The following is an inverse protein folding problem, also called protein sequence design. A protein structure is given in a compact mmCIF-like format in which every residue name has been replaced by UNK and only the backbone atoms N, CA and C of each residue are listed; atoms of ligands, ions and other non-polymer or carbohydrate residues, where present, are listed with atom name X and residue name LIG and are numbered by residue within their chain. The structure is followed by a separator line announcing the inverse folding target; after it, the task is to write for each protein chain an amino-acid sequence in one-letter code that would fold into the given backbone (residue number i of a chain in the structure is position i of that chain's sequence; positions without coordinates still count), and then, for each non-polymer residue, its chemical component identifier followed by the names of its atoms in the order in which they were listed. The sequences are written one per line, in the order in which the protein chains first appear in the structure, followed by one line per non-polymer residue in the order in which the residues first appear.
data_IF_526716401900
#
_entry.id   IF_526716401900
#
_cell.length_a   1.000
_cell.length_b   1.000
_cell.length_c   1.000
_cell.angle_alpha   90.00
_cell.angle_beta   90.00
_cell.angle_gamma   90.00
#
_symmetry.space_group_name_H-M   'P 1'
#
loop_
_entity.id
_entity.type
_entity.pdbx_description
1 polymer ?
#
# COMPACT_ATOMS: atom_id res chain seq x y z
N UNK A 1 6.62 -41.06 16.39
CA UNK A 1 7.10 -40.14 17.82
C UNK A 1 6.52 -39.01 17.57
N UNK A 2 5.95 -38.34 18.74
CA UNK A 2 5.33 -36.87 18.67
C UNK A 2 6.54 -35.80 18.33
N UNK A 3 5.96 -35.18 17.41
CA UNK A 3 7.01 -33.64 16.93
C UNK A 3 7.00 -32.57 17.91
N UNK A 4 8.25 -33.05 18.30
CA UNK A 4 8.47 -31.77 19.68
C UNK A 4 9.07 -30.08 18.79
N UNK A 5 8.82 -29.17 19.24
CA UNK A 5 9.41 -28.16 18.62
C UNK A 5 9.88 -26.90 20.13
N UNK A 6 10.86 -26.14 20.12
CA UNK A 6 11.26 -25.24 21.22
C UNK A 6 11.19 -23.80 20.83
N UNK A 7 10.35 -23.11 21.59
CA UNK A 7 10.59 -21.68 20.81
C UNK A 7 10.88 -20.47 21.65
N UNK A 8 12.00 -20.04 21.22
CA UNK A 8 12.66 -19.20 22.19
C UNK A 8 12.04 -17.66 21.37
N UNK A 9 12.22 -16.44 22.35
CA UNK A 9 12.08 -15.34 21.88
C UNK A 9 13.11 -14.88 20.79
N UNK A 10 12.74 -13.54 20.06
CA UNK A 10 14.04 -13.43 19.38
C UNK A 10 14.67 -12.25 20.26
N UNK A 11 14.07 -11.38 20.94
CA UNK A 11 14.60 -10.73 21.78
C UNK A 11 15.50 -11.18 22.79
N UNK A 12 16.71 -10.51 23.11
CA UNK A 12 17.48 -10.90 24.02
C UNK A 12 16.99 -10.64 25.52
N UNK A 13 15.75 -9.58 25.55
CA UNK A 13 15.65 -9.30 26.63
C UNK A 13 14.68 -10.54 27.39
N UNK A 14 14.91 -10.89 28.64
CA UNK A 14 14.32 -11.86 29.26
C UNK A 14 12.66 -12.01 29.06
N UNK A 15 12.08 -12.68 29.04
CA UNK A 15 10.88 -13.21 28.53
C UNK A 15 10.04 -14.39 29.91
N UNK A 16 9.06 -13.87 30.74
CA UNK A 16 8.54 -15.05 31.04
C UNK A 16 7.69 -15.93 30.90
N UNK A 17 7.41 -15.62 29.33
CA UNK A 17 6.90 -17.00 28.53
C UNK A 17 7.45 -17.85 27.35
N UNK A 18 8.86 -17.44 27.70
CA UNK A 18 9.42 -18.07 26.90
C UNK A 18 11.07 -18.60 27.56
N UNK A 19 11.83 -19.57 26.99
CA UNK A 19 11.03 -21.09 26.10
C UNK A 19 10.50 -21.59 26.75
N UNK A 20 9.99 -21.73 25.06
CA UNK A 20 8.51 -22.82 25.46
C UNK A 20 8.45 -24.03 24.80
N UNK A 21 8.55 -25.50 25.48
CA UNK A 21 8.68 -26.66 24.29
C UNK A 21 6.93 -26.70 24.18
N UNK A 22 6.41 -27.12 23.09
CA UNK A 22 5.34 -27.70 22.33
C UNK A 22 5.41 -28.88 21.52
N UNK A 23 4.50 -29.86 22.41
CA UNK A 23 4.25 -31.25 21.55
C UNK A 23 3.25 -30.92 20.51
N UNK A 24 2.70 -31.36 19.48
CA UNK A 24 2.14 -31.37 18.12
C UNK A 24 2.12 -33.06 18.23
N UNK A 25 0.66 -33.29 18.24
CA UNK A 25 0.02 -34.77 18.02
C UNK A 25 -0.43 -35.10 16.33
N UNK A 26 -0.27 -33.65 15.82
CA UNK A 26 -0.33 -33.81 14.23
C UNK A 26 0.37 -34.12 13.19
N UNK A 27 -0.16 -34.95 12.96
CA UNK A 27 0.97 -35.91 11.39
C UNK A 27 0.15 -35.19 9.98
N UNK A 28 0.93 -34.60 9.14
CA UNK A 28 1.45 -33.88 9.58
C UNK A 28 2.19 -32.65 10.47
N UNK A 29 2.73 -32.49 11.11
CA UNK A 29 2.77 -31.28 12.07
C UNK A 29 2.63 -30.07 11.34
N UNK A 30 1.56 -29.20 11.37
CA UNK A 30 1.35 -28.12 10.54
C UNK A 30 1.87 -26.39 11.55
N UNK A 31 2.13 -25.53 10.79
CA UNK A 31 2.58 -24.16 11.52
C UNK A 31 1.37 -24.07 12.03
N UNK A 32 0.14 -23.85 11.66
CA UNK A 32 -1.14 -23.64 12.15
C UNK A 32 -1.40 -24.20 13.73
N UNK A 33 -0.70 -25.56 13.14
CA UNK A 33 -0.66 -26.23 14.95
C UNK A 33 -0.22 -25.90 16.14
N UNK A 34 1.19 -25.36 15.68
CA UNK A 34 2.07 -24.99 16.15
C UNK A 34 1.89 -23.62 16.74
N UNK A 35 1.30 -22.72 16.08
CA UNK A 35 0.27 -21.64 16.45
C UNK A 35 -0.44 -21.84 17.63
N UNK A 36 -1.14 -22.68 17.35
CA UNK A 36 -2.59 -22.67 18.41
C UNK A 36 -1.79 -23.47 19.77
N UNK A 37 -1.21 -24.30 19.58
CA UNK A 37 -0.35 -25.08 20.86
C UNK A 37 0.64 -23.78 21.63
N UNK A 38 1.38 -22.58 21.10
CA UNK A 38 1.71 -21.93 21.75
C UNK A 38 0.51 -20.83 22.57
N UNK A 39 -0.30 -20.47 21.38
CA UNK A 39 -1.39 -19.51 22.36
C UNK A 39 -2.51 -19.99 23.04
N UNK A 40 -2.78 -21.63 23.17
CA UNK A 40 -3.19 -21.84 24.52
C UNK A 40 -2.44 -22.03 25.43
N UNK A 41 -0.61 -22.49 25.34
CA UNK A 41 -0.50 -22.54 26.82
C UNK A 41 0.11 -20.86 27.32
N UNK A 42 0.23 -19.95 26.03
CA UNK A 42 0.95 -18.75 26.76
C UNK A 42 0.24 -17.28 26.81
N UNK A 43 -1.34 -17.58 26.07
CA UNK A 43 -2.49 -17.03 25.82
C UNK A 43 -1.62 -15.93 24.70
N UNK A 44 -1.01 -15.97 24.05
CA UNK A 44 -0.94 -15.41 22.78
C UNK A 44 -1.31 -15.75 21.65
N UNK A 45 -2.09 -14.49 21.28
CA UNK A 45 -2.94 -14.57 19.69
C UNK A 45 -2.00 -15.00 18.69
N UNK A 46 -2.77 -15.96 18.37
CA UNK A 46 -1.93 -16.96 16.95
C UNK A 46 -1.51 -15.82 15.71
N UNK A 47 -2.84 -14.62 15.45
CA UNK A 47 -2.20 -13.69 14.64
C UNK A 47 -1.12 -12.73 14.75
N UNK A 48 -0.59 -12.51 16.67
CA UNK A 48 0.60 -11.97 17.18
C UNK A 48 1.92 -12.95 16.80
N UNK A 49 2.18 -13.99 16.54
CA UNK A 49 2.69 -14.98 16.30
C UNK A 49 3.31 -14.27 15.13
N UNK A 50 4.81 -14.11 15.23
CA UNK A 50 5.56 -13.91 13.55
C UNK A 50 6.95 -15.17 14.10
N UNK A 51 6.93 -16.19 13.89
CA UNK A 51 7.84 -17.78 13.91
C UNK A 51 8.51 -17.99 12.65
N UNK A 52 9.95 -17.87 13.29
CA UNK A 52 11.51 -17.70 11.89
C UNK A 52 11.96 -19.27 12.45
N UNK A 53 12.65 -19.58 11.78
CA UNK A 53 13.94 -20.52 11.82
C UNK A 53 14.95 -19.89 12.37
N UNK A 54 16.21 -20.48 12.98
CA UNK A 54 17.43 -19.97 13.36
C UNK A 54 17.99 -19.04 11.65
N UNK A 55 17.84 -19.57 10.25
CA UNK A 55 18.27 -18.98 9.29
C UNK A 55 17.62 -18.18 9.06
N UNK A 56 16.52 -18.12 9.49
CA UNK A 56 15.42 -16.46 9.22
C UNK A 56 14.25 -16.83 8.64
N UNK A 57 14.29 -17.97 7.85
CA UNK A 57 12.98 -18.37 7.33
C UNK A 57 12.02 -18.53 7.92
N UNK A 58 10.48 -17.26 7.32
CA UNK A 58 9.71 -17.08 7.92
C UNK A 58 8.88 -18.32 8.04
N UNK A 59 7.74 -18.92 8.76
CA UNK A 59 6.61 -19.81 8.92
C UNK A 59 5.41 -19.19 8.13
N UNK A 60 5.24 -18.96 7.13
CA UNK A 60 3.79 -18.13 6.74
C UNK A 60 2.90 -18.32 5.94
N UNK A 61 3.02 -19.66 6.11
CA UNK A 61 1.95 -20.34 5.70
C UNK A 61 1.13 -21.29 7.16
N UNK A 62 -0.02 -21.58 7.65
CA UNK A 62 -0.11 -22.38 8.73
C UNK A 62 -0.88 -23.45 7.63
N UNK A 63 -1.09 -23.83 6.99
CA UNK A 63 -1.70 -24.79 6.32
C UNK A 63 -0.29 -25.86 6.01
N UNK A 64 0.79 -25.45 5.98
CA UNK A 64 1.95 -26.19 5.17
C UNK A 64 2.85 -26.46 6.52
N UNK A 65 2.97 -27.89 6.37
CA UNK A 65 3.57 -29.11 7.04
C UNK A 65 4.96 -27.65 7.71
N UNK A 66 5.82 -27.95 9.25
CA UNK A 66 6.77 -27.19 9.22
C UNK A 66 7.90 -28.09 8.61
N UNK A 67 7.97 -29.75 8.43
CA UNK A 67 9.32 -29.98 7.36
C UNK A 67 9.49 -29.17 6.34
N UNK A 68 8.06 -28.69 5.74
CA UNK A 68 8.63 -28.58 4.20
C UNK A 68 9.25 -26.92 4.72
N UNK A 69 9.09 -26.24 5.49
CA UNK A 69 10.12 -25.15 6.18
C UNK A 69 11.62 -25.74 6.30
N UNK A 70 11.73 -26.83 6.48
CA UNK A 70 12.99 -27.14 7.13
C UNK A 70 13.30 -27.45 8.72
N UNK A 71 11.88 -27.76 9.35
CA UNK A 71 11.90 -27.73 10.86
C UNK A 71 11.12 -29.14 11.41
N UNK A 72 12.68 -29.49 11.75
CA UNK A 72 12.66 -31.16 12.68
C UNK A 72 11.84 -30.95 13.76
N UNK A 73 11.80 -32.12 14.01
CA UNK A 73 11.36 -32.42 15.73
C UNK A 73 13.06 -32.63 16.22
N UNK A 74 12.82 -31.39 17.77
CA UNK A 74 13.85 -31.16 18.51
C UNK A 74 13.98 -29.96 17.90
N UNK A 75 13.98 -29.19 17.10
CA UNK A 75 14.73 -27.54 16.98
C UNK A 75 14.12 -26.97 17.62
N UNK A 76 15.25 -25.54 17.87
CA UNK A 76 14.58 -24.54 18.19
C UNK A 76 14.22 -23.35 17.37
N UNK A 77 12.90 -22.99 17.48
CA UNK A 77 12.60 -21.64 16.66
C UNK A 77 12.58 -20.19 17.60
N UNK A 78 12.84 -19.20 16.68
CA UNK A 78 12.06 -18.06 16.92
C UNK A 78 11.08 -17.27 16.67
N UNK A 79 10.50 -16.74 18.54
CA UNK A 79 9.12 -16.14 17.97
C UNK A 79 8.68 -14.84 18.16
N UNK A 80 8.60 -13.88 17.80
CA UNK A 80 8.28 -12.30 17.88
C UNK A 80 6.91 -12.34 18.17
N UNK A 81 6.46 -11.70 18.74
CA UNK A 81 5.38 -10.71 19.71
C UNK A 81 5.39 -9.82 18.89
N UNK A 82 4.11 -9.46 17.52
CA UNK A 82 3.89 -8.31 16.53
C UNK A 82 3.13 -6.98 17.02
N UNK A 83 2.72 -7.50 18.34
CA UNK A 83 1.75 -6.37 19.26
C UNK A 83 0.67 -6.66 18.84
N UNK A 84 -0.61 -5.66 19.20
CA UNK A 84 -2.00 -5.59 18.65
C UNK A 84 -1.64 -5.47 17.50
N UNK A 85 -2.70 -6.68 17.07
CA UNK A 85 -2.89 -6.80 15.49
C UNK A 85 -4.66 -6.55 15.70
N UNK A 86 -5.16 -5.88 14.22
CA UNK A 86 -6.16 -5.88 13.74
C UNK A 86 -7.01 -6.62 12.47
N UNK A 87 -7.81 -7.86 12.31
CA UNK A 87 -8.70 -8.71 11.76
C UNK A 87 -8.89 -8.00 10.69
N UNK A 88 -8.72 -9.04 9.43
CA UNK A 88 -8.66 -8.77 7.91
C UNK A 88 -9.92 -8.02 7.60
N UNK A 89 -11.13 -8.42 8.80
CA UNK A 89 -12.57 -8.35 7.97
C UNK A 89 -12.46 -6.47 8.60
N UNK A 90 -11.29 -5.58 9.01
CA UNK A 90 -11.54 -4.52 9.51
C UNK A 90 -10.44 -3.87 8.78
N UNK A 91 -9.58 -4.38 7.93
CA UNK A 91 -8.57 -3.95 6.94
C UNK A 91 -9.12 -3.25 5.90
N UNK A 92 -10.17 -3.22 5.52
CA UNK A 92 -11.00 -2.85 4.45
C UNK A 92 -11.18 -1.48 5.51
N UNK A 93 -11.54 -1.02 6.57
CA UNK A 93 -11.83 -0.24 7.37
C UNK A 93 -11.37 0.87 7.69
N UNK A 94 -9.58 0.42 7.37
CA UNK A 94 -8.60 0.90 8.52
C UNK A 94 -7.68 1.55 6.81
N UNK A 95 -7.61 1.03 5.77
CA UNK A 95 -7.19 1.72 4.13
C UNK A 95 -7.93 3.26 3.49
N UNK A 96 -9.16 2.46 4.14
CA UNK A 96 -10.16 3.83 4.57
C UNK A 96 -9.69 4.64 5.06
N UNK A 97 -9.56 4.58 6.48
CA UNK A 97 -8.72 6.02 7.56
C UNK A 97 -7.50 6.47 6.31
N UNK A 98 -6.81 5.64 5.88
CA UNK A 98 -5.54 6.37 5.23
C UNK A 98 -5.66 7.33 3.84
N UNK A 99 -6.34 7.02 3.35
CA UNK A 99 -7.19 7.70 2.09
C UNK A 99 -8.35 9.05 2.41
N UNK A 100 -9.18 8.49 3.28
CA UNK A 100 -10.18 9.30 3.85
C UNK A 100 -9.95 11.11 3.79
N UNK A 101 -8.68 10.75 5.07
CA UNK A 101 -8.03 12.26 4.86
C UNK A 101 -8.56 13.44 4.15
N UNK A 102 -7.58 13.10 3.07
CA UNK A 102 -7.22 13.94 1.70
C UNK A 102 -9.18 14.48 1.09
N UNK A 103 -9.77 13.32 1.26
CA UNK A 103 -11.51 13.72 0.83
C UNK A 103 -12.18 14.72 1.52
N UNK A 104 -11.84 14.97 3.33
CA UNK A 104 -12.63 16.40 3.39
C UNK A 104 -11.48 17.01 3.73
N UNK A 105 -10.04 16.78 3.81
CA UNK A 105 -9.28 18.28 4.08
C UNK A 105 -8.93 19.17 2.62
N UNK A 106 -9.39 18.84 1.41
CA UNK A 106 -9.57 19.49 0.27
C UNK A 106 -10.29 20.17 -0.01
N UNK A 107 -11.83 19.90 0.36
CA UNK A 107 -13.14 20.18 0.90
C UNK A 107 -12.96 21.64 1.45
N UNK A 108 -12.40 21.48 3.06
CA UNK A 108 -12.26 21.65 4.16
C UNK A 108 -11.63 23.19 3.73
N UNK A 109 -10.09 23.23 3.01
CA UNK A 109 -9.61 24.09 2.18
C UNK A 109 -10.46 25.04 1.30
N UNK A 110 -11.17 24.59 0.52
CA UNK A 110 -11.82 24.84 -0.54
C UNK A 110 -12.50 25.81 -0.35
N UNK A 111 -13.43 25.30 0.54
CA UNK A 111 -15.08 25.61 1.31
C UNK A 111 -14.66 26.97 2.68
N UNK A 112 -13.57 26.58 3.27
CA UNK A 112 -13.40 27.13 4.52
C UNK A 112 -12.62 28.44 3.72
N UNK A 113 -12.33 28.83 2.73
CA UNK A 113 -11.22 29.70 2.33
C UNK A 113 -10.84 31.06 3.29
N UNK A 114 -12.08 31.40 3.94
CA UNK A 114 -12.15 32.99 4.60
C UNK A 114 -11.23 32.37 6.42
N UNK A 115 -11.85 31.12 6.94
CA UNK A 115 -10.97 30.31 7.74
C UNK A 115 -9.57 30.22 7.43
N UNK A 116 -9.14 29.53 6.80
CA UNK A 116 -7.71 29.25 6.41
C UNK A 116 -7.01 30.77 6.04
N UNK A 117 -7.66 31.24 5.45
CA UNK A 117 -6.71 32.10 4.55
C UNK A 117 -6.83 33.85 4.54
N UNK A 118 -8.31 34.08 5.45
CA UNK A 118 -8.70 35.32 5.96
C UNK A 118 -9.29 36.35 4.64
N UNK A 119 -9.22 35.37 3.56
CA UNK A 119 -10.22 36.31 2.98
C UNK A 119 -10.99 35.54 1.85
N UNK A 120 -11.91 36.22 1.28
CA UNK A 120 -13.27 35.74 0.92
C UNK A 120 -12.69 36.22 -1.18
N UNK A 121 -12.44 34.77 -1.82
CA UNK A 121 -12.04 35.10 -3.38
C UNK A 121 -12.94 34.45 -3.99
N UNK A 122 -13.10 34.35 -5.08
CA UNK A 122 -13.54 33.52 -6.79
C UNK A 122 -12.67 32.36 -6.34
N UNK A 123 -12.68 31.16 -6.00
CA UNK A 123 -11.98 29.93 -6.79
C UNK A 123 -11.52 30.04 -8.58
N UNK A 124 -10.83 29.83 -8.71
CA UNK A 124 -10.44 29.71 -10.84
C UNK A 124 -11.00 28.21 -10.78
N UNK A 125 -11.15 28.20 -12.55
CA UNK A 125 -11.64 26.66 -13.11
C UNK A 125 -10.54 25.73 -12.88
N UNK A 126 -9.24 26.22 -12.59
CA UNK A 126 -8.20 25.43 -12.46
C UNK A 126 -8.20 24.76 -11.04
N UNK A 127 -8.50 25.59 -9.77
CA UNK A 127 -8.77 24.69 -8.66
C UNK A 127 -10.07 24.45 -8.31
N UNK A 128 -10.78 24.63 -9.28
CA UNK A 128 -12.12 23.36 -9.49
C UNK A 128 -12.17 22.43 -9.79
N UNK A 129 -11.42 22.29 -11.16
CA UNK A 129 -10.93 21.01 -12.09
C UNK A 129 -10.25 20.11 -10.94
N UNK A 130 -9.14 21.05 -9.55
CA UNK A 130 -8.58 20.28 -9.49
C UNK A 130 -8.98 19.51 -8.13
N UNK A 131 -9.96 20.15 -7.21
CA UNK A 131 -10.25 19.70 -6.47
C UNK A 131 -11.56 18.39 -6.79
N UNK A 132 -12.28 17.99 -8.38
CA UNK A 132 -12.97 17.13 -8.25
C UNK A 132 -11.93 16.42 -8.78
N UNK A 133 -10.77 16.21 -9.57
CA UNK A 133 -10.01 15.37 -9.23
C UNK A 133 -9.38 14.49 -8.14
N UNK A 134 -8.94 15.69 -7.25
CA UNK A 134 -7.82 14.81 -5.77
C UNK A 134 -9.09 13.84 -5.29
N UNK A 135 -10.32 14.70 -5.38
CA UNK A 135 -11.72 13.94 -4.79
C UNK A 135 -11.67 12.50 -5.63
N UNK A 136 -12.19 12.42 -7.26
CA UNK A 136 -11.89 11.11 -7.76
C UNK A 136 -10.93 10.45 -7.52
N UNK A 137 -9.76 10.94 -7.61
CA UNK A 137 -8.61 10.31 -7.05
C UNK A 137 -8.66 9.01 -5.83
N UNK A 138 -9.31 10.07 -4.32
CA UNK A 138 -8.79 9.42 -3.34
C UNK A 138 -10.10 8.18 -3.30
N UNK A 139 -11.71 9.16 -4.02
CA UNK A 139 -12.77 7.91 -3.67
C UNK A 139 -12.45 6.64 -4.58
N UNK A 140 -12.29 6.78 -5.66
CA UNK A 140 -11.27 5.50 -6.60
C UNK A 140 -10.55 4.88 -5.61
N UNK A 141 -9.70 5.09 -4.75
CA UNK A 141 -8.58 4.34 -4.26
C UNK A 141 -9.15 3.98 -3.10
N UNK A 142 -10.56 4.31 -2.28
CA UNK A 142 -10.84 3.57 -1.47
C UNK A 142 -12.07 2.67 -2.13
N UNK A 143 -12.71 2.68 -3.47
CA UNK A 143 -13.77 1.51 -3.77
C UNK A 143 -12.61 0.44 -4.56
N UNK A 144 -11.35 0.92 -4.81
CA UNK A 144 -10.29 -0.31 -5.47
C UNK A 144 -10.23 -0.82 -3.80
N UNK A 145 -10.08 -0.42 -2.56
CA UNK A 145 -9.24 -0.88 -1.38
C UNK A 145 -10.89 -1.74 -1.41
N UNK A 146 -12.16 -1.24 -1.11
CA UNK A 146 -13.31 -2.11 -0.50
C UNK A 146 -13.31 -3.59 -1.69
N UNK A 147 -13.40 -3.14 -2.78
CA UNK A 147 -13.88 -4.22 -3.99
C UNK A 147 -12.87 -4.60 -4.93
N UNK A 148 -11.93 -4.14 -4.99
CA UNK A 148 -10.72 -4.60 -5.43
C UNK A 148 -9.32 -5.59 -5.34
N UNK A 149 -9.03 -4.57 -4.37
CA UNK A 149 -8.04 -5.01 -3.29
C UNK A 149 -7.65 -6.35 -2.66
N UNK A 150 -7.05 -7.19 -3.19
CA UNK A 150 -6.96 -9.02 -2.30
C UNK A 150 -5.61 -8.91 -1.39
N UNK A 151 -6.37 -8.71 -0.07
CA UNK A 151 -4.79 -9.27 1.06
C UNK A 151 -4.42 -10.30 1.14
N UNK A 152 -3.24 -10.08 1.72
CA UNK A 152 -2.64 -12.05 1.56
C UNK A 152 -2.32 -11.63 3.16
N UNK A 153 -2.17 -10.93 3.83
CA UNK A 153 -1.96 -10.53 5.18
C UNK A 153 -3.26 -10.90 6.31
N UNK A 154 -3.63 -12.08 7.13
CA UNK A 154 -4.73 -11.77 7.90
C UNK A 154 -4.53 -10.41 8.40
N UNK A 155 -3.66 -10.26 9.14
CA UNK A 155 -3.93 -9.06 9.97
C UNK A 155 -3.06 -7.82 10.23
N UNK A 156 -2.42 -6.70 10.12
CA UNK A 156 -1.82 -5.86 10.43
C UNK A 156 -1.46 -4.98 12.15
N UNK A 157 -0.23 -4.48 12.26
CA UNK A 157 -0.24 -3.70 13.38
C UNK A 157 -0.75 -2.53 13.20
N UNK A 158 -1.68 -2.25 14.46
CA UNK A 158 -2.38 -1.10 14.77
C UNK A 158 -1.44 0.23 14.48
N UNK A 159 -0.16 0.44 15.23
CA UNK A 159 0.67 1.75 15.15
C UNK A 159 0.88 2.16 13.61
N UNK A 160 0.80 1.14 12.62
CA UNK A 160 0.99 1.75 10.92
C UNK A 160 0.08 2.23 10.67
N UNK A 161 -1.39 2.31 10.61
CA UNK A 161 -2.35 2.76 10.38
C UNK A 161 -2.03 4.83 10.58
N UNK A 162 -1.95 4.23 12.17
CA UNK A 162 -1.51 6.11 12.77
C UNK A 162 -0.34 6.87 11.61
N UNK A 163 0.45 6.11 11.37
CA UNK A 163 2.23 6.46 10.85
C UNK A 163 1.41 6.85 9.47
N UNK A 164 0.56 5.68 8.89
CA UNK A 164 0.44 6.05 7.08
C UNK A 164 -0.48 7.31 7.15
N UNK A 165 -1.75 7.03 7.78
CA UNK A 165 -2.64 8.01 7.63
C UNK A 165 -1.75 9.27 8.14
N UNK A 166 -0.69 9.82 9.44
CA UNK A 166 0.00 11.17 9.49
C UNK A 166 0.34 11.41 8.57
N UNK A 167 1.20 10.31 7.52
CA UNK A 167 1.99 10.57 6.34
C UNK A 167 1.39 11.35 5.31
N UNK A 168 0.04 10.10 4.73
CA UNK A 168 -0.83 11.11 3.94
C UNK A 168 -1.87 12.25 4.06
N UNK A 169 -2.11 12.11 5.42
CA UNK A 169 -3.05 13.40 5.36
C UNK A 169 -2.01 14.86 5.83
N UNK A 170 -1.04 14.56 6.10
CA UNK A 170 0.16 15.69 5.75
C UNK A 170 0.54 16.22 4.64
N UNK A 171 1.43 14.79 3.87
CA UNK A 171 1.88 15.58 2.45
C UNK A 171 0.69 15.76 1.51
N UNK A 172 -0.70 14.47 1.55
CA UNK A 172 -1.45 14.79 0.58
C UNK A 172 -2.74 15.48 0.77
N UNK A 173 -3.25 15.26 2.20
CA UNK A 173 -4.42 16.34 2.49
C UNK A 173 -3.49 18.04 2.84
N UNK A 174 -3.01 18.71 3.97
CA UNK A 174 -2.68 19.76 4.25
C UNK A 174 -1.74 20.17 3.20
N UNK A 175 -0.38 19.51 3.15
CA UNK A 175 0.39 20.01 2.29
C UNK A 175 0.13 20.53 0.74
N UNK A 176 -0.78 19.65 0.24
CA UNK A 176 -1.25 20.03 -1.10
C UNK A 176 -2.50 21.04 -0.85
N UNK A 177 -3.58 20.57 0.07
CA UNK A 177 -4.62 21.25 -0.31
C UNK A 177 -4.43 23.34 -0.06
N UNK A 178 -3.22 23.43 1.19
CA UNK A 178 -3.81 24.33 1.73
C UNK A 178 -2.43 25.64 0.73
N UNK A 179 -1.49 25.04 -0.11
CA UNK A 179 -1.00 25.88 -1.13
C UNK A 179 -2.01 25.80 -2.58
N UNK A 180 -3.15 24.93 -2.73
CA UNK A 180 -3.61 24.85 -4.35
C UNK A 180 -4.90 25.51 -3.69
N UNK A 181 -5.42 25.84 -2.90
CA UNK A 181 -6.74 26.65 -2.38
C UNK A 181 -6.47 27.96 -1.86
N UNK A 182 -5.63 28.49 -1.87
CA UNK A 182 -5.24 30.16 -1.54
C UNK A 182 -5.17 31.19 -2.35
N UNK A 183 -5.86 31.69 -2.36
CA UNK A 183 -5.64 33.02 -2.89
C UNK A 183 -5.06 33.38 -4.29
N UNK A 184 -3.78 33.05 -4.66
CA UNK A 184 -2.79 33.20 -5.39
C UNK A 184 -3.42 32.68 -6.42
N UNK A 185 -4.08 31.11 -6.52
CA UNK A 185 -4.31 30.72 -7.34
C UNK A 185 -5.68 30.96 -7.91
N UNK A 186 -6.49 32.03 -7.18
CA UNK A 186 -8.22 32.23 -7.24
C UNK A 186 -7.91 33.20 -8.94
N UNK A 187 -9.95 33.00 -9.26
CA UNK A 187 -9.90 33.21 -10.60
C UNK A 187 -9.17 35.03 -10.93
N UNK A 188 -8.84 35.56 -10.46
CA UNK A 188 -8.11 37.29 -10.68
C UNK A 188 -6.97 37.04 -10.92
N UNK A 189 -6.27 36.34 -10.03
CA UNK A 189 -5.11 35.71 -10.10
C UNK A 189 -4.33 34.97 -11.30
N UNK A 190 -5.50 34.72 -12.02
CA UNK A 190 -5.13 33.36 -13.28
C UNK A 190 -5.80 33.76 -14.44
N UNK A 191 -6.32 35.07 -14.62
CA UNK A 191 -7.19 35.72 -15.69
C UNK A 191 -5.42 35.71 -16.45
N UNK A 192 -5.82 35.40 -18.26
CA UNK A 192 -4.36 35.68 -18.84
C UNK A 192 -3.17 34.64 -18.80
N UNK A 193 -3.29 33.54 -17.52
CA UNK A 193 -2.08 32.60 -17.82
C UNK A 193 -2.57 31.78 -18.06
N UNK A 194 -1.76 30.44 -18.73
CA UNK A 194 -1.70 29.45 -19.14
C UNK A 194 -2.83 28.47 -17.68
N UNK A 195 -2.61 28.66 -16.91
CA UNK A 195 -3.78 28.11 -16.06
C UNK A 195 -5.15 28.45 -16.00
N UNK A 196 -5.41 29.65 -16.65
CA UNK A 196 -7.14 29.89 -17.23
C UNK A 196 -7.79 29.19 -18.40
N UNK A 197 -6.94 29.11 -19.18
CA UNK A 197 -7.09 28.47 -20.61
C UNK A 197 -7.66 26.87 -20.35
N UNK A 198 -8.89 26.88 -21.30
CA UNK A 198 -9.90 25.64 -21.30
C UNK A 198 -8.79 24.62 -21.98
N UNK A 199 -8.32 25.02 -22.72
CA UNK A 199 -7.29 23.62 -23.44
C UNK A 199 -6.23 23.25 -22.62
N UNK A 200 -5.51 24.16 -21.93
CA UNK A 200 -4.54 23.63 -20.85
C UNK A 200 -5.26 22.77 -19.83
N UNK A 201 -6.26 23.39 -19.06
CA UNK A 201 -6.82 22.65 -17.74
C UNK A 201 -7.84 21.49 -18.50
N UNK A 202 -8.33 21.00 -19.45
CA UNK A 202 -8.78 19.73 -20.17
C UNK A 202 -8.10 19.18 -20.87
N UNK A 203 -6.81 19.20 -21.13
CA UNK A 203 -5.51 18.56 -21.91
C UNK A 203 -5.04 17.57 -20.84
N UNK A 204 -4.44 18.63 -20.06
CA UNK A 204 -4.10 18.09 -18.16
C UNK A 204 -5.74 17.16 -17.79
N UNK A 205 -6.43 17.77 -17.90
CA UNK A 205 -7.47 16.38 -17.29
C UNK A 205 -7.74 15.29 -17.87
N UNK A 206 -7.77 15.23 -19.44
CA UNK A 206 -7.65 14.05 -19.84
C UNK A 206 -7.04 13.46 -19.69
N UNK A 207 -5.05 13.72 -19.59
CA UNK A 207 -4.14 12.73 -19.35
C UNK A 207 -4.64 12.17 -18.22
N UNK A 208 -4.81 12.94 -17.28
CA UNK A 208 -5.01 12.49 -15.78
C UNK A 208 -6.10 11.30 -15.80
N UNK A 209 -7.30 11.76 -16.40
CA UNK A 209 -8.41 10.37 -16.07
C UNK A 209 -7.84 9.33 -16.99
N UNK A 210 -6.85 9.47 -17.87
CA UNK A 210 -6.21 8.19 -19.01
C UNK A 210 -5.74 7.48 -17.69
N UNK A 211 -4.80 8.48 -17.11
CA UNK A 211 -3.48 8.02 -15.95
C UNK A 211 -4.71 6.91 -14.72
N UNK A 212 -5.44 7.45 -15.12
CA UNK A 212 -6.82 6.59 -13.48
C UNK A 212 -6.99 5.47 -14.07
N UNK A 213 -8.08 5.40 -15.36
CA UNK A 213 -8.17 4.23 -15.82
C UNK A 213 -7.55 3.26 -16.27
N UNK A 214 -6.36 3.69 -16.74
CA UNK A 214 -5.12 2.66 -17.01
C UNK A 214 -4.87 2.32 -16.01
N UNK A 215 -4.45 2.41 -14.59
CA UNK A 215 -3.91 2.52 -12.86
C UNK A 215 -5.01 1.34 -13.05
N UNK A 216 -6.50 1.67 -12.98
CA UNK A 216 -7.40 0.95 -12.14
C UNK A 216 -7.80 -0.62 -13.15
N UNK A 217 -7.23 -0.55 -14.55
CA UNK A 217 -7.20 -1.66 -15.20
C UNK A 217 -5.99 -2.16 -14.81
N UNK A 218 -5.21 -1.74 -14.34
CA UNK A 218 -4.00 -2.67 -14.22
C UNK A 218 -4.06 -3.27 -12.29
N UNK A 219 -5.07 -2.76 -11.93
CA UNK A 219 -5.60 -3.16 -10.49
C UNK A 219 -6.32 -4.39 -10.47
N UNK A 220 -7.16 -4.17 -11.49
CA UNK A 220 -8.06 -5.33 -11.85
C UNK A 220 -7.31 -6.81 -12.28
N UNK A 221 -6.35 -5.96 -13.28
CA UNK A 221 -6.09 -7.38 -13.58
C UNK A 221 -4.79 -8.10 -12.54
N UNK A 222 -4.37 -7.19 -11.50
CA UNK A 222 -3.66 -7.81 -10.38
C UNK A 222 -4.08 -8.50 -9.24
N UNK A 223 -5.67 -8.08 -9.18
CA UNK A 223 -6.91 -8.64 -8.74
C UNK A 223 -6.76 -9.88 -9.09
N UNK A 224 -7.53 -10.35 -10.66
CA UNK A 224 -7.66 -11.36 -11.00
C UNK A 224 -6.74 -12.59 -10.71
N UNK A 225 -5.43 -12.07 -10.84
CA UNK A 225 -4.25 -12.67 -10.50
C UNK A 225 -4.25 -13.80 -9.55
N UNK A 226 -5.02 -13.70 -8.50
CA UNK A 226 -5.22 -14.33 -6.84
C UNK A 226 -6.62 -14.68 -6.71
N UNK A 227 -6.94 -16.24 -6.87
CA UNK A 227 -8.06 -16.78 -6.84
C UNK A 227 -8.53 -16.74 -4.94
N UNK A 228 -9.54 -16.48 -4.93
CA UNK A 228 -10.23 -16.29 -3.58
C UNK A 228 -9.53 -17.55 -2.58
N UNK A 229 -9.02 -17.31 -1.74
CA UNK A 229 -8.54 -18.27 -0.37
C UNK A 229 -7.04 -18.40 -0.76
N UNK A 230 -6.32 -18.15 -2.49
CA UNK A 230 -4.99 -18.55 -2.18
C UNK A 230 -4.02 -17.63 -2.31
N UNK A 231 -3.23 -17.92 -1.34
CA UNK A 231 -1.70 -16.89 -1.47
C UNK A 231 -0.60 -17.17 -2.59
N UNK A 232 -0.85 -18.18 -3.86
CA UNK A 232 -0.43 -18.37 -5.23
C UNK A 232 -0.16 -16.47 -5.89
N UNK A 233 1.19 -16.72 -5.97
CA UNK A 233 1.48 -15.04 -7.04
C UNK A 233 1.81 -15.52 -8.40
N UNK A 234 1.38 -14.76 -9.03
CA UNK A 234 1.27 -15.19 -10.49
C UNK A 234 2.32 -13.79 -10.91
N UNK A 235 2.56 -13.64 -12.00
CA UNK A 235 3.64 -12.73 -13.37
C UNK A 235 1.68 -11.74 -13.76
N UNK A 236 1.82 -10.94 -13.78
CA UNK A 236 0.98 -9.88 -14.76
C UNK A 236 1.19 -9.85 -16.09
N UNK A 237 0.40 -10.20 -16.78
CA UNK A 237 0.64 -10.23 -18.23
C UNK A 237 -0.46 -9.23 -18.94
N UNK A 238 -0.24 -8.32 -20.21
CA UNK A 238 -1.01 -7.68 -20.57
C UNK A 238 -1.10 -6.21 -20.51
N UNK A 239 -1.87 -5.67 -20.49
CA UNK A 239 -2.01 -4.18 -20.39
C UNK A 239 -1.31 -3.37 -18.84
N UNK A 240 -0.10 -2.67 -19.46
CA UNK A 240 1.04 -1.81 -18.02
C UNK A 240 1.86 -2.94 -17.57
N UNK A 241 1.52 -3.82 -17.97
CA UNK A 241 2.58 -5.03 -17.88
C UNK A 241 3.60 -6.02 -18.98
N UNK A 242 2.83 -5.53 -20.26
CA UNK A 242 4.32 -6.13 -20.97
C UNK A 242 5.68 -5.88 -20.92
N UNK A 243 5.87 -4.60 -21.02
CA UNK A 243 7.42 -4.25 -20.53
C UNK A 243 7.76 -3.54 -19.11
N UNK A 244 6.94 -3.52 -18.26
CA UNK A 244 6.95 -3.13 -17.03
C UNK A 244 6.79 -3.99 -16.21
N UNK A 245 7.32 -4.10 -15.03
CA UNK A 245 6.65 -4.89 -12.99
C UNK A 245 5.68 -4.18 -12.69
N UNK A 246 5.90 -2.99 -12.87
CA UNK A 246 4.71 -2.22 -12.11
C UNK A 246 3.69 -1.31 -12.91
N UNK A 247 3.04 -1.41 -13.55
CA UNK A 247 2.03 -0.71 -14.87
C UNK A 247 1.26 -0.27 -13.56
N UNK A 248 0.55 -0.33 -12.60
CA UNK A 248 -0.07 -0.04 -11.87
C UNK A 248 0.82 1.64 -11.15
N UNK A 249 1.81 1.30 -10.92
CA UNK A 249 2.65 2.69 -10.16
C UNK A 249 3.33 3.41 -11.02
N UNK A 250 3.45 2.85 -12.43
CA UNK A 250 3.71 3.58 -14.10
C UNK A 250 2.23 4.88 -14.33
N UNK A 251 0.97 4.32 -14.05
CA UNK A 251 0.26 4.92 -14.37
C UNK A 251 -0.36 5.96 -13.22
N UNK A 252 -0.09 5.76 -12.17
CA UNK A 252 -0.44 6.39 -10.85
C UNK A 252 1.06 7.82 -11.26
N UNK A 253 2.27 7.35 -11.34
CA UNK A 253 3.11 8.54 -11.46
C UNK A 253 2.75 9.21 -12.89
N UNK A 254 1.97 8.99 -13.96
CA UNK A 254 1.18 9.73 -14.42
C UNK A 254 0.47 10.86 -13.98
N UNK A 255 -0.27 9.91 -13.26
CA UNK A 255 -1.52 10.80 -13.05
C UNK A 255 -1.34 12.18 -11.90
N UNK A 256 -0.33 11.83 -10.98
CA UNK A 256 0.40 12.99 -10.46
C UNK A 256 1.21 13.87 -10.98
N UNK A 257 1.78 13.33 -11.77
CA UNK A 257 2.47 14.10 -13.24
C UNK A 257 1.26 15.29 -13.88
N UNK A 258 0.55 14.84 -14.42
CA UNK A 258 -0.64 15.60 -14.84
C UNK A 258 -1.44 16.45 -13.93
N UNK A 259 -1.70 16.25 -12.80
CA UNK A 259 -1.76 17.15 -11.70
C UNK A 259 -1.23 17.89 -10.97
N UNK A 260 0.01 17.72 -11.00
CA UNK A 260 1.41 19.17 -11.32
C UNK A 260 1.37 19.87 -11.85
N UNK A 261 1.36 19.35 -13.67
CA UNK A 261 1.10 19.68 -14.57
C UNK A 261 0.00 21.12 -14.45
N UNK A 262 -1.46 20.27 -14.19
CA UNK A 262 -2.69 21.15 -14.01
C UNK A 262 -2.50 22.65 -13.15
N UNK A 263 -1.58 22.42 -12.09
CA UNK A 263 -1.83 23.03 -10.90
C UNK A 263 -0.31 24.49 -11.28
N UNK A 264 0.51 23.88 -12.02
CA UNK A 264 1.43 24.52 -11.39
C UNK A 264 2.30 24.32 -9.95
N UNK A 265 1.50 23.67 -8.97
CA UNK A 265 1.53 24.11 -7.58
C UNK A 265 2.58 23.22 -7.14
N UNK A 266 4.10 23.81 -6.36
CA UNK A 266 5.02 23.81 -6.22
C UNK A 266 4.69 22.23 -4.82
N UNK A 267 4.28 22.21 -4.08
CA UNK A 267 3.61 21.23 -3.20
C UNK A 267 3.13 20.01 -4.25
N UNK A 268 2.51 20.06 -5.32
CA UNK A 268 2.16 19.25 -6.28
C UNK A 268 3.31 18.41 -6.48
N UNK A 269 4.42 19.43 -6.77
CA UNK A 269 5.68 19.00 -7.85
C UNK A 269 6.12 18.15 -6.52
N UNK A 270 6.63 18.67 -5.48
CA UNK A 270 7.36 17.73 -4.62
C UNK A 270 6.69 16.91 -3.59
N UNK A 271 5.13 16.74 -3.66
CA UNK A 271 4.53 15.56 -3.38
C UNK A 271 4.49 14.35 -4.37
N UNK A 272 4.37 14.89 -5.68
CA UNK A 272 5.08 13.60 -7.06
C UNK A 272 6.15 13.50 -6.52
N UNK A 273 7.32 14.50 -6.48
CA UNK A 273 8.65 13.63 -6.46
C UNK A 273 8.60 12.55 -4.92
N UNK A 274 8.16 12.64 -4.02
CA UNK A 274 8.69 11.69 -2.56
C UNK A 274 7.35 10.59 -3.42
N UNK A 275 6.41 10.95 -4.14
CA UNK A 275 5.44 9.68 -4.05
C UNK A 275 6.32 8.70 -5.42
N UNK A 276 6.41 9.24 -6.34
CA UNK A 276 7.27 8.77 -7.46
C UNK A 276 8.84 7.83 -7.05
N UNK A 277 9.36 8.52 -6.23
CA UNK A 277 10.56 8.05 -5.39
C UNK A 277 10.21 7.04 -4.57
N UNK A 278 9.08 7.01 -3.67
CA UNK A 278 8.75 5.83 -2.74
C UNK A 278 8.52 4.37 -3.85
N UNK A 279 7.46 5.21 -4.67
CA UNK A 279 7.26 3.65 -6.32
C UNK A 279 8.31 3.29 -6.47
N UNK A 280 8.83 3.67 -7.11
CA UNK A 280 10.11 2.77 -7.31
C UNK A 280 10.91 2.55 -6.71
N UNK A 281 11.46 2.99 -5.68
CA UNK A 281 11.68 2.01 -4.45
C UNK A 281 11.37 0.34 -4.03
N UNK A 282 9.91 0.59 -4.15
CA UNK A 282 9.01 -0.26 -4.01
C UNK A 282 9.08 -1.14 -5.17
N UNK A 283 8.52 -0.29 -6.01
CA UNK A 283 8.65 -1.17 -8.11
C UNK A 283 10.02 -2.21 -7.80
N UNK A 284 11.11 -1.61 -7.72
CA UNK A 284 12.71 -2.05 -7.67
C UNK A 284 12.45 -3.36 -6.76
N UNK A 285 12.62 -3.17 -5.76
CA UNK A 285 12.07 -4.23 -4.63
C UNK A 285 11.27 -5.73 -5.63
N UNK A 286 9.92 -5.55 -5.84
CA UNK A 286 8.94 -6.26 -6.18
C UNK A 286 9.68 -7.02 -7.44
N UNK A 287 10.09 -6.16 -8.61
CA UNK A 287 10.79 -7.03 -9.50
C UNK A 287 11.45 -7.89 -8.96
N UNK A 288 12.74 -7.33 -8.92
CA UNK A 288 13.57 -8.19 -8.00
C UNK A 288 13.22 -10.05 -7.01
N UNK A 289 11.95 -9.50 -6.52
CA UNK A 289 11.51 -10.70 -6.06
C UNK A 289 10.92 -11.51 -7.33
N UNK A 290 10.23 -11.03 -8.04
CA UNK A 290 9.51 -11.60 -9.34
C UNK A 290 10.75 -12.40 -9.82
N UNK A 291 11.53 -12.37 -10.23
CA UNK A 291 12.86 -12.34 -11.11
C UNK A 291 13.77 -13.67 -10.05
N UNK A 292 13.68 -13.83 -8.51
CA UNK A 292 14.10 -14.49 -8.03
C UNK A 292 12.54 -15.77 -7.81
N UNK A 293 11.57 -15.75 -7.95
CA UNK A 293 10.36 -16.55 -7.41
C UNK A 293 9.99 -17.12 -8.85
N UNK A 294 10.10 -16.45 -10.06
CA UNK A 294 10.05 -17.13 -11.21
C UNK A 294 11.05 -17.51 -12.17
N UNK A 295 12.29 -17.01 -12.26
CA UNK A 295 13.19 -17.17 -13.23
C UNK A 295 13.53 -17.29 -14.12
N UNK A 296 13.38 -18.63 -14.69
CA UNK A 296 13.23 -18.72 -16.35
C UNK A 296 11.96 -17.98 -16.71
N UNK A 297 10.76 -18.52 -16.07
CA UNK A 297 9.37 -17.66 -16.65
C UNK A 297 9.11 -16.48 -16.31
N UNK A 298 10.16 -15.57 -15.75
CA UNK A 298 9.71 -14.32 -16.03
C UNK A 298 10.92 -13.04 -17.35
N UNK A 299 9.15 -12.57 -18.31
CA UNK A 299 10.41 -12.07 -18.99
C UNK A 299 11.44 -11.03 -18.62
N UNK A 300 12.62 -11.46 -19.38
CA UNK A 300 13.65 -10.50 -18.92
C UNK A 300 13.82 -9.01 -19.14
N UNK A 301 13.53 -8.69 -20.41
CA UNK A 301 13.36 -7.75 -20.71
C UNK A 301 12.29 -6.37 -20.38
N UNK A 302 11.39 -6.88 -19.12
CA UNK A 302 10.89 -6.23 -18.44
C UNK A 302 11.63 -5.18 -17.50
N UNK A 303 11.46 -3.78 -16.87
CA UNK A 303 11.99 -3.00 -16.25
C UNK A 303 11.09 -3.11 -15.14
N UNK A 304 11.72 -2.15 -13.90
CA UNK A 304 10.75 -2.06 -12.69
C UNK A 304 9.53 -1.33 -12.63
N UNK A 305 9.31 -0.48 -13.43
CA UNK A 305 9.00 0.77 -13.71
C UNK A 305 8.39 1.59 -14.95
N UNK A 306 9.49 2.05 -15.53
CA UNK A 306 9.34 2.77 -16.44
C UNK A 306 9.65 2.07 -17.30
N UNK A 307 8.58 2.08 -18.92
CA UNK A 307 9.17 1.64 -19.95
C UNK A 307 10.66 1.60 -20.54
N UNK A 308 11.44 0.52 -20.85
CA UNK A 308 12.71 0.60 -21.37
C UNK A 308 13.93 1.32 -20.34
N UNK A 309 13.48 1.63 -19.43
CA UNK A 309 14.32 2.87 -18.84
C UNK A 309 14.73 2.05 -17.02
N UNK A 310 13.75 2.01 -16.11
CA UNK A 310 13.95 1.38 -14.84
C UNK A 310 12.76 0.99 -14.64
#
# INVERSE_FOLDING_TARGET
MAFTVTVKPRSTKPSKRFPLTVQLDQDPATVGALKSAIASKVKLDVHRQRITTPDKKLLDDDAKPLGEFGVKSGDTLEIKDLGPQIGASWLSGLFLTEYFGPLFIHPAFYFGSKLFYGKTFEHSRMQKVALVLILAHYAKRELETLFVHRFSSATMPWFNIVKNSGHYWGLSGILLAAPLYGPWNGAARLIGTSRDSESWIYGWAALWAYAELSNLITHLNLASLRPKGTKVRQIPKGYGFNTISCGNYFFETIAWCAFTGLTLNWASALFTAVAVAQMYVWAVKKHRRYRKEFGSAYPRNRKAMFPFIA
#
